data_IF_386362215235
#
_entry.id   IF_386362215235
#
_cell.length_a   1.000
_cell.length_b   1.000
_cell.length_c   1.000
_cell.angle_alpha   90.00
_cell.angle_beta   90.00
_cell.angle_gamma   90.00
#
_symmetry.space_group_name_H-M   'P 1'
#
loop_
_entity.id
_entity.type
_entity.pdbx_description
1 polymer ?
#
# COMPACT_ATOMS: atom_id res chain seq x y z
N UNK A 1 8.95 26.46 -29.33
CA UNK A 1 9.99 25.43 -28.19
C UNK A 1 8.83 24.84 -27.69
N UNK A 2 8.93 23.35 -28.01
CA UNK A 2 7.40 22.36 -27.52
C UNK A 2 8.03 21.96 -25.56
N UNK A 3 7.02 21.81 -24.77
CA UNK A 3 6.89 21.76 -23.27
C UNK A 3 7.67 20.39 -23.05
N UNK A 4 9.01 20.47 -22.90
CA UNK A 4 9.58 19.33 -22.17
C UNK A 4 9.15 18.75 -21.07
N UNK A 5 8.60 19.69 -20.55
CA UNK A 5 8.08 19.40 -18.94
C UNK A 5 6.99 19.00 -18.75
N UNK A 6 6.02 18.70 -19.52
CA UNK A 6 4.77 18.57 -19.78
C UNK A 6 5.00 16.62 -20.03
N UNK A 7 5.93 16.83 -20.63
CA UNK A 7 6.04 15.30 -21.77
C UNK A 7 6.55 14.47 -20.52
N UNK A 8 7.53 14.96 -19.53
CA UNK A 8 8.23 14.06 -18.75
C UNK A 8 7.42 14.12 -17.33
N UNK A 9 6.27 14.85 -16.95
CA UNK A 9 5.45 14.30 -16.09
C UNK A 9 4.21 13.46 -16.47
N UNK A 10 4.16 13.56 -17.52
CA UNK A 10 2.81 12.38 -18.43
C UNK A 10 3.37 11.02 -18.34
N UNK A 11 4.74 10.81 -18.55
CA UNK A 11 5.54 9.59 -18.78
C UNK A 11 5.91 8.77 -17.24
N UNK A 12 6.00 9.94 -16.36
CA UNK A 12 6.24 9.38 -15.18
C UNK A 12 4.97 9.34 -14.53
N UNK A 13 3.77 9.91 -14.44
CA UNK A 13 2.67 9.65 -13.91
C UNK A 13 2.46 8.03 -14.91
N UNK A 14 2.77 8.02 -16.09
CA UNK A 14 1.79 6.63 -16.19
C UNK A 14 2.71 5.20 -15.77
N UNK A 15 4.16 5.90 -15.88
CA UNK A 15 4.89 4.78 -15.38
C UNK A 15 4.64 4.52 -13.55
N UNK A 16 3.97 5.19 -12.79
CA UNK A 16 4.01 5.55 -11.37
C UNK A 16 2.59 4.57 -11.37
N UNK A 17 1.26 4.54 -12.79
CA UNK A 17 0.64 4.08 -12.53
C UNK A 17 0.51 2.25 -12.85
N UNK A 18 1.49 2.36 -13.87
CA UNK A 18 2.00 0.75 -13.98
C UNK A 18 2.44 0.11 -12.84
N UNK A 19 3.61 0.86 -12.07
CA UNK A 19 4.06 0.26 -10.95
C UNK A 19 3.00 0.21 -9.69
N UNK A 20 1.88 1.23 -9.53
CA UNK A 20 1.15 0.88 -9.09
C UNK A 20 0.07 -0.56 -8.99
N UNK A 21 -0.28 -0.89 -10.87
CA UNK A 21 -1.09 -1.87 -11.28
C UNK A 21 0.03 -3.30 -10.78
N UNK A 22 1.24 -3.04 -10.80
CA UNK A 22 2.30 -4.19 -10.31
C UNK A 22 2.20 -4.84 -8.92
N UNK A 23 2.31 -3.43 -8.26
CA UNK A 23 2.34 -3.81 -6.85
C UNK A 23 0.78 -4.28 -6.39
N UNK A 24 -0.28 -3.65 -7.05
CA UNK A 24 -1.43 -4.60 -7.09
C UNK A 24 -1.97 -6.08 -6.89
N UNK A 25 -1.18 -5.99 -7.91
CA UNK A 25 -1.44 -7.89 -8.51
C UNK A 25 -0.59 -8.59 -7.67
N UNK A 26 0.62 -7.99 -7.50
CA UNK A 26 1.64 -8.39 -6.61
C UNK A 26 1.00 -8.82 -4.91
N UNK A 27 0.63 -7.76 -4.68
CA UNK A 27 0.22 -7.80 -3.22
C UNK A 27 -1.24 -8.55 -2.95
N UNK A 28 -2.17 -8.77 -4.01
CA UNK A 28 -3.68 -9.51 -3.74
C UNK A 28 -3.07 -10.95 -4.03
N UNK A 29 -1.89 -11.46 -4.08
CA UNK A 29 -1.26 -12.78 -3.98
C UNK A 29 -0.85 -13.55 -2.71
N UNK A 30 -0.47 -12.41 -1.96
CA UNK A 30 0.04 -12.34 -0.75
C UNK A 30 -1.42 -12.55 0.46
N UNK A 31 -1.00 -14.04 0.89
CA UNK A 31 -2.01 -14.64 2.00
C UNK A 31 -1.37 -14.64 3.31
N UNK A 32 -0.05 -14.22 3.47
CA UNK A 32 0.60 -14.39 4.57
C UNK A 32 1.54 -13.61 4.89
N UNK A 33 2.12 -13.11 6.29
CA UNK A 33 2.99 -12.32 6.90
C UNK A 33 4.27 -12.43 6.29
N UNK A 34 4.01 -13.69 6.14
CA UNK A 34 5.84 -14.25 5.48
C UNK A 34 5.83 -13.96 3.91
N UNK A 35 4.63 -13.82 3.11
CA UNK A 35 4.57 -13.72 1.73
C UNK A 35 4.48 -12.03 1.53
N UNK A 36 3.85 -10.97 2.83
CA UNK A 36 3.82 -9.31 3.04
C UNK A 36 5.31 -9.24 2.82
N UNK A 37 5.99 -10.03 3.75
CA UNK A 37 7.74 -10.01 3.65
C UNK A 37 8.50 -10.06 3.06
N UNK A 38 8.46 -11.02 2.27
CA UNK A 38 9.14 -11.73 1.17
C UNK A 38 9.08 -10.19 -0.20
N UNK A 39 7.54 -9.49 -0.24
CA UNK A 39 7.16 -8.81 -1.10
C UNK A 39 7.69 -7.87 -1.22
N UNK A 40 7.97 -7.34 0.01
CA UNK A 40 8.99 -5.74 0.84
C UNK A 40 10.21 -6.10 0.64
N UNK A 41 10.56 -7.02 0.52
CA UNK A 41 12.32 -7.29 0.26
C UNK A 41 12.58 -7.09 -1.02
N UNK A 42 11.98 -7.09 -1.87
CA UNK A 42 11.98 -6.44 -3.13
C UNK A 42 12.28 -4.82 -3.14
N UNK A 43 11.80 -4.10 -2.73
CA UNK A 43 12.37 -2.73 -1.79
C UNK A 43 13.87 -2.53 -1.46
N UNK A 44 14.09 -3.57 -1.18
CA UNK A 44 16.14 -3.51 -1.81
C UNK A 44 16.79 -3.60 -2.78
N UNK A 45 15.95 -4.29 -3.69
CA UNK A 45 16.54 -4.20 -5.03
C UNK A 45 16.31 -2.58 -5.82
N UNK A 46 15.38 -2.44 -5.76
CA UNK A 46 14.85 -1.11 -6.11
C UNK A 46 15.84 0.23 -5.56
N UNK A 47 16.48 1.42 -6.61
CA UNK A 47 17.13 2.44 -6.90
C UNK A 47 16.16 2.95 -5.88
N UNK A 48 16.66 4.28 -5.56
CA UNK A 48 16.05 5.42 -4.81
C UNK A 48 14.47 6.16 -5.82
N UNK A 49 15.03 5.83 -6.48
CA UNK A 49 14.15 7.03 -8.02
C UNK A 49 13.58 6.52 -8.59
N UNK A 50 13.25 5.09 -8.20
CA UNK A 50 11.95 4.06 -9.01
C UNK A 50 10.87 4.17 -8.72
N UNK A 51 9.89 4.42 -9.84
CA UNK A 51 8.45 4.46 -10.04
C UNK A 51 7.61 3.29 -8.81
N UNK A 52 6.96 4.03 -7.96
CA UNK A 52 6.45 2.44 -7.44
C UNK A 52 7.05 2.11 -6.07
N UNK A 53 8.70 2.55 -5.60
CA UNK A 53 8.82 2.35 -4.67
C UNK A 53 7.96 2.54 -3.27
N UNK A 54 7.57 4.00 -3.38
CA UNK A 54 6.56 4.34 -2.22
C UNK A 54 5.66 3.24 -1.80
N UNK A 55 5.37 2.36 -2.63
CA UNK A 55 4.35 1.11 -1.95
C UNK A 55 4.61 0.09 -1.44
N UNK A 56 6.01 0.14 -1.88
CA UNK A 56 6.98 -0.95 -0.80
C UNK A 56 7.32 -0.71 0.16
N UNK A 57 7.59 0.57 0.45
CA UNK A 57 7.98 1.22 1.86
C UNK A 57 7.14 1.25 2.54
N UNK A 58 5.73 1.90 1.99
CA UNK A 58 4.38 1.95 2.74
C UNK A 58 4.35 0.69 3.36
N UNK A 59 4.15 -0.47 2.19
CA UNK A 59 3.66 -1.85 3.05
C UNK A 59 4.43 -2.16 4.16
N UNK A 60 5.93 -2.50 4.52
CA UNK A 60 6.92 -2.49 5.02
C UNK A 60 6.63 -1.37 6.51
N UNK A 61 6.30 -0.44 6.60
CA UNK A 61 5.89 0.57 7.59
C UNK A 61 4.57 -0.11 8.20
N UNK A 62 3.55 -0.47 7.41
CA UNK A 62 2.58 -0.96 7.66
C UNK A 62 2.18 -2.60 8.72
N UNK A 63 3.83 -3.38 7.76
CA UNK A 63 4.17 -4.45 8.25
C UNK A 63 4.87 -4.74 9.81
N UNK A 64 5.17 -3.64 10.14
CA UNK A 64 6.48 -3.06 11.08
C UNK A 64 5.86 -2.48 12.52
N UNK A 65 4.77 -1.78 11.92
CA UNK A 65 4.07 -1.18 13.24
C UNK A 65 2.72 -1.67 12.83
N UNK A 66 1.83 -2.16 11.89
CA UNK A 66 0.71 -2.19 11.59
C UNK A 66 -0.32 -0.83 12.01
N UNK A 67 0.25 0.18 11.82
CA UNK A 67 -0.08 1.63 11.65
C UNK A 67 0.21 2.46 9.73
N UNK A 68 -1.19 3.24 9.40
CA UNK A 68 -1.56 3.27 8.82
C UNK A 68 -0.66 4.25 8.27
N UNK A 69 0.37 3.99 6.94
CA UNK A 69 1.57 5.44 6.56
C UNK A 69 0.33 6.73 6.36
N UNK A 70 0.81 8.01 6.76
CA UNK A 70 0.32 8.89 6.70
C UNK A 70 0.21 9.14 4.70
N UNK A 71 1.55 8.89 3.85
CA UNK A 71 1.91 8.89 2.94
C UNK A 71 1.10 7.80 1.87
N UNK A 72 0.05 7.07 2.34
CA UNK A 72 -0.52 6.25 1.78
C UNK A 72 -2.06 6.72 1.22
N UNK A 73 -2.22 5.86 0.15
CA UNK A 73 -3.74 6.54 -0.62
C UNK A 73 -4.74 5.74 -0.05
N UNK A 74 -6.27 6.35 -0.43
CA UNK A 74 -7.30 5.41 -0.01
C UNK A 74 -7.13 4.02 -0.96
N UNK A 75 -6.57 3.79 -2.13
CA UNK A 75 -6.40 2.62 -2.68
C UNK A 75 -5.48 1.78 -1.64
N UNK A 76 -4.76 2.26 -1.05
CA UNK A 76 -3.90 1.48 -0.26
C UNK A 76 -3.87 1.08 1.10
N UNK A 77 -4.84 1.94 1.78
CA UNK A 77 -5.75 1.71 2.79
C UNK A 77 -6.54 0.99 2.64
N UNK A 78 -7.66 0.28 1.77
CA UNK A 78 -8.45 -0.64 1.25
C UNK A 78 -7.84 -1.98 0.97
N UNK A 79 -6.46 -2.30 0.20
CA UNK A 79 -5.63 -2.73 0.15
C UNK A 79 -5.14 -3.88 1.45
N UNK A 80 -4.57 -2.83 2.23
CA UNK A 80 -4.48 -3.27 4.16
C UNK A 80 -5.74 -3.58 4.73
N UNK A 81 -7.08 -3.48 4.38
CA UNK A 81 -8.10 -3.87 5.27
C UNK A 81 -8.10 -5.31 5.11
N UNK A 82 -8.07 -5.60 3.30
CA UNK A 82 -8.94 -6.64 2.74
C UNK A 82 -7.67 -8.04 3.39
N UNK A 83 -6.45 -7.57 3.20
CA UNK A 83 -4.79 -8.16 3.72
C UNK A 83 -5.29 -8.51 4.37
N UNK A 84 -5.53 -7.28 5.76
CA UNK A 84 -5.88 -8.24 7.25
C UNK A 84 -6.81 -9.00 7.77
N UNK A 85 -7.70 -8.83 6.40
CA UNK A 85 -9.27 -9.70 6.51
C UNK A 85 -8.83 -11.10 6.10
N UNK A 86 -7.72 -11.30 4.98
CA UNK A 86 -7.51 -12.17 4.85
C UNK A 86 -6.28 -13.34 5.53
N UNK A 87 -5.40 -12.33 6.31
CA UNK A 87 -4.46 -12.80 7.74
C UNK A 87 -5.30 -13.62 8.36
N UNK A 88 -6.82 -12.89 9.09
CA UNK A 88 -7.18 -13.22 9.89
C UNK A 88 -8.61 -14.20 9.87
N UNK A 89 -8.50 -14.75 8.31
CA UNK A 89 -9.08 -16.03 7.86
C UNK A 89 -8.28 -17.49 7.84
N UNK A 90 -6.96 -17.11 7.62
CA UNK A 90 -5.89 -17.91 7.18
C UNK A 90 -5.01 -17.86 8.70
N UNK A 91 -5.06 -17.37 9.74
CA UNK A 91 -4.44 -17.15 11.01
C UNK A 91 -5.28 -17.01 12.09
N UNK A 92 -6.22 -18.00 12.60
CA UNK A 92 -7.35 -17.40 13.96
C UNK A 92 -6.29 -17.30 15.00
N UNK A 93 -5.13 -17.29 15.25
CA UNK A 93 -4.27 -17.16 16.50
C UNK A 93 -4.24 -15.77 16.89
N UNK A 94 -4.68 -14.73 15.75
CA UNK A 94 -4.25 -13.02 16.40
C UNK A 94 -5.83 -12.22 15.89
N UNK A 95 -6.60 -13.02 16.42
CA UNK A 95 -8.03 -12.31 16.41
C UNK A 95 -8.15 -10.61 16.92
N UNK A 96 -7.65 -10.99 18.09
CA UNK A 96 -7.98 -9.97 18.67
C UNK A 96 -7.12 -8.40 18.47
N UNK A 97 -5.98 -8.87 17.61
CA UNK A 97 -5.01 -7.41 17.51
C UNK A 97 -5.74 -6.97 15.71
N UNK A 98 -6.22 -7.91 15.28
CA UNK A 98 -6.34 -7.87 13.71
C UNK A 98 -7.82 -6.76 13.81
N UNK A 99 -8.79 -7.14 14.83
CA UNK A 99 -10.18 -5.82 15.17
C UNK A 99 -9.65 -4.82 15.30
N UNK A 100 -8.45 -4.30 16.26
CA UNK A 100 -7.71 -3.15 16.45
C UNK A 100 -7.27 -2.29 15.19
N UNK A 101 -6.59 -3.21 14.32
CA UNK A 101 -5.90 -2.38 13.16
C UNK A 101 -7.15 -2.02 12.03
N UNK A 102 -7.97 -3.52 12.09
CA UNK A 102 -9.41 -3.13 11.08
C UNK A 102 -9.73 -1.31 11.73
N UNK A 103 -10.28 -1.31 12.41
CA UNK A 103 -10.69 -0.09 13.48
C UNK A 103 -9.75 1.41 12.82
N UNK A 104 -9.03 0.70 13.52
CA UNK A 104 -7.80 1.85 13.27
C UNK A 104 -7.66 2.19 11.79
N UNK A 105 -7.74 1.61 10.66
CA UNK A 105 -7.63 1.56 9.51
C UNK A 105 -9.34 2.26 8.70
N UNK A 106 -10.27 1.93 9.03
CA UNK A 106 -11.64 2.26 8.76
C UNK A 106 -11.97 3.80 9.28
N UNK A 107 -11.14 4.03 10.66
CA UNK A 107 -11.42 5.28 11.19
C UNK A 107 -10.47 6.29 10.38
N UNK A 108 -9.45 5.98 10.01
CA UNK A 108 -8.89 6.58 9.30
C UNK A 108 -9.33 6.99 7.99
N UNK A 109 -10.13 5.92 7.45
CA UNK A 109 -10.73 6.31 5.74
C UNK A 109 -11.86 7.00 6.18
N UNK A 110 -12.97 7.30 7.55
CA UNK A 110 -14.14 7.79 7.64
C UNK A 110 -13.24 9.01 8.03
N UNK A 111 -12.12 8.67 8.96
CA UNK A 111 -11.21 10.94 8.92
C UNK A 111 -10.92 10.89 7.76
N UNK A 112 -11.17 10.89 6.19
CA UNK A 112 -11.32 11.19 5.28
C UNK A 112 -12.89 11.55 4.74
N UNK A 113 -13.35 12.56 5.55
CA UNK A 113 -14.34 13.14 5.55
C UNK A 113 -14.25 13.86 4.36
N UNK A 114 -14.57 13.74 3.46
CA UNK A 114 -14.78 14.82 1.93
C UNK A 114 -14.19 16.04 2.34
N UNK A 115 -13.92 16.75 1.84
CA UNK A 115 -13.76 17.95 1.48
C UNK A 115 -15.43 18.52 1.34
N UNK A 116 -15.79 18.92 2.25
CA UNK A 116 -16.99 19.87 2.30
C UNK A 116 -17.34 20.60 0.63
N UNK A 117 -17.76 20.69 0.09
CA UNK A 117 -18.15 21.31 -1.75
C UNK A 117 -18.68 22.50 -0.90
#
# INVERSE_FOLDING_TARGET
MFNTRKTKIGIQLQNERRAWEDFQLKFSRVHTLIDAKKLVKQLQVQKHETSGRKYYANLNFFLESFNVPSGSSYSERLNYIQFIQRLNESDTSKVGKVEEILKALQKSLDGHSLPTF
#
